data_IF_404832061388
#
_entry.id   IF_404832061388
#
_cell.length_a   1.000
_cell.length_b   1.000
_cell.length_c   1.000
_cell.angle_alpha   90.00
_cell.angle_beta   90.00
_cell.angle_gamma   90.00
#
_symmetry.space_group_name_H-M   'P 1'
#
loop_
_entity.id
_entity.type
_entity.pdbx_description
1 polymer ?
#
# COMPACT_ATOMS: atom_id res chain seq x y z
N UNK A 1 -10.97 6.37 -27.65
CA UNK A 1 -12.12 5.88 -26.54
C UNK A 1 -12.59 7.28 -25.34
N UNK A 2 -13.55 7.37 -25.60
CA UNK A 2 -14.08 8.98 -24.37
C UNK A 2 -13.74 7.78 -22.90
N UNK A 3 -13.43 8.72 -21.96
CA UNK A 3 -13.74 8.36 -20.68
C UNK A 3 -15.05 9.19 -20.22
N UNK A 4 -15.64 8.63 -19.28
CA UNK A 4 -16.57 8.94 -18.39
C UNK A 4 -16.39 8.83 -17.41
N UNK A 5 -17.20 10.11 -16.29
CA UNK A 5 -16.76 10.11 -15.29
C UNK A 5 -17.91 9.54 -14.51
N UNK A 6 -17.95 8.49 -13.79
CA UNK A 6 -18.82 8.16 -12.80
C UNK A 6 -19.07 8.85 -11.38
N UNK A 7 -20.26 10.17 -11.34
CA UNK A 7 -20.54 10.50 -10.72
C UNK A 7 -21.14 10.04 -9.99
N UNK A 8 -20.87 9.85 -8.01
CA UNK A 8 -21.38 8.99 -7.02
C UNK A 8 -21.52 7.35 -7.36
N UNK A 9 -20.27 7.20 -7.82
CA UNK A 9 -20.24 5.62 -8.19
C UNK A 9 -21.89 4.78 -8.35
N UNK A 10 -22.60 5.54 -9.24
CA UNK A 10 -24.16 5.11 -9.81
C UNK A 10 -24.09 3.73 -11.08
N UNK A 11 -22.70 3.69 -11.76
CA UNK A 11 -22.53 3.20 -12.87
C UNK A 11 -21.72 1.74 -11.89
N UNK A 12 -20.66 2.10 -11.06
CA UNK A 12 -19.86 0.70 -10.85
C UNK A 12 -21.28 0.04 -9.72
N UNK A 13 -22.43 0.88 -9.03
CA UNK A 13 -22.96 0.52 -8.28
C UNK A 13 -24.06 -0.59 -8.97
N UNK A 14 -24.45 0.04 -10.17
CA UNK A 14 -25.37 -0.72 -11.16
C UNK A 14 -24.58 -2.24 -11.45
N UNK A 15 -23.28 -2.25 -11.71
CA UNK A 15 -22.77 -3.60 -11.93
C UNK A 15 -22.05 -3.91 -11.08
N UNK A 16 -22.27 -3.57 -9.68
CA UNK A 16 -21.39 -4.37 -8.46
C UNK A 16 -19.89 -4.29 -8.11
N UNK A 17 -19.17 -3.08 -9.24
CA UNK A 17 -18.27 -3.32 -8.83
C UNK A 17 -18.04 -2.83 -7.42
N UNK A 18 -16.30 -3.38 -7.19
CA UNK A 18 -15.92 -3.40 -6.14
C UNK A 18 -14.67 -2.84 -5.97
N UNK A 19 -13.74 -2.99 -7.05
CA UNK A 19 -11.91 -2.79 -6.85
C UNK A 19 -11.97 -2.16 -8.24
N UNK A 20 -10.92 -1.38 -8.29
CA UNK A 20 -10.22 -1.10 -9.45
C UNK A 20 -8.65 -1.39 -9.89
N UNK A 21 -8.36 -2.08 -11.20
CA UNK A 21 -9.57 -2.50 -11.97
C UNK A 21 -10.26 -3.33 -12.09
N UNK A 22 -11.64 -3.18 -12.08
CA UNK A 22 -12.27 -4.63 -12.50
C UNK A 22 -12.95 -4.11 -13.71
N UNK A 23 -13.29 -5.46 -14.66
CA UNK A 23 -13.51 -4.96 -16.16
C UNK A 23 -15.53 -5.92 -16.47
N UNK A 24 -16.31 -5.30 -17.08
CA UNK A 24 -17.30 -6.13 -17.77
C UNK A 24 -17.55 -6.16 -18.74
N UNK A 25 -17.87 -7.30 -19.56
CA UNK A 25 -17.94 -7.20 -20.84
C UNK A 25 -18.91 -7.87 -20.91
N UNK A 26 -20.18 -6.82 -21.98
CA UNK A 26 -21.60 -7.13 -22.42
C UNK A 26 -21.58 -7.97 -23.70
N UNK A 27 -22.65 -8.92 -24.00
CA UNK A 27 -22.85 -9.19 -25.32
C UNK A 27 -23.90 -8.00 -25.74
N UNK A 28 -24.71 -8.15 -27.22
CA UNK A 28 -25.05 -7.22 -27.99
C UNK A 28 -26.60 -6.89 -26.87
N UNK A 29 -26.52 -7.81 -26.64
CA UNK A 29 -28.07 -7.98 -25.83
C UNK A 29 -27.53 -6.98 -24.22
N UNK A 30 -26.45 -6.79 -23.61
CA UNK A 30 -26.20 -5.91 -22.87
C UNK A 30 -26.21 -6.86 -21.65
N UNK A 31 -26.07 -8.47 -21.84
CA UNK A 31 -26.09 -9.15 -20.67
C UNK A 31 -24.26 -8.83 -20.30
N UNK A 32 -24.02 -9.73 -19.19
CA UNK A 32 -23.25 -9.38 -18.61
C UNK A 32 -22.42 -10.88 -19.04
N UNK A 33 -21.06 -11.00 -19.91
CA UNK A 33 -20.91 -11.99 -20.23
C UNK A 33 -19.66 -12.67 -19.50
N UNK A 34 -18.77 -11.69 -18.70
CA UNK A 34 -17.51 -11.72 -18.20
C UNK A 34 -17.63 -10.43 -17.07
N UNK A 35 -17.05 -11.30 -16.07
CA UNK A 35 -16.63 -9.94 -14.98
C UNK A 35 -15.18 -10.08 -14.21
N UNK A 36 -14.59 -9.43 -13.86
CA UNK A 36 -13.07 -9.78 -13.12
C UNK A 36 -11.95 -8.93 -13.35
N UNK A 37 -10.94 -9.58 -13.33
CA UNK A 37 -9.56 -9.27 -13.89
C UNK A 37 -9.69 -8.62 -15.06
N UNK A 38 -8.58 -7.72 -15.80
CA UNK A 38 -8.01 -7.93 -16.86
C UNK A 38 -7.22 -9.08 -17.03
N UNK A 39 -6.23 -9.66 -16.18
CA UNK A 39 -5.33 -10.47 -16.47
C UNK A 39 -5.04 -11.22 -15.15
N UNK A 40 -4.17 -12.13 -15.04
CA UNK A 40 -3.47 -12.78 -13.71
C UNK A 40 -2.10 -12.12 -13.35
N UNK A 41 -1.60 -11.27 -14.44
CA UNK A 41 -0.21 -10.71 -13.80
C UNK A 41 0.11 -10.32 -12.47
N UNK A 42 -1.07 -9.20 -11.85
CA UNK A 42 -0.55 -9.30 -10.54
C UNK A 42 -1.02 -10.25 -9.53
N UNK A 43 -0.84 -10.60 -8.59
CA UNK A 43 -0.88 -11.41 -7.06
C UNK A 43 -0.43 -10.37 -6.09
N UNK A 44 -1.84 -10.18 -5.15
CA UNK A 44 -1.48 -9.61 -3.77
C UNK A 44 -1.07 -11.01 -2.90
N UNK A 45 0.54 -10.78 -3.10
CA UNK A 45 1.16 -11.84 -1.46
C UNK A 45 2.26 -10.86 -1.21
N UNK A 46 1.85 -11.66 0.40
CA UNK A 46 2.72 -10.79 1.39
C UNK A 46 2.64 -9.09 1.54
N UNK A 47 1.58 -8.61 1.41
CA UNK A 47 1.97 -7.06 0.99
C UNK A 47 2.25 -6.12 -0.24
N UNK A 48 2.07 -6.42 -0.40
CA UNK A 48 2.22 -6.18 -2.27
C UNK A 48 1.86 -6.92 -3.48
N UNK A 49 1.48 -6.14 -4.51
CA UNK A 49 1.38 -6.40 -5.70
C UNK A 49 2.22 -6.85 -6.48
N UNK A 50 2.79 -8.16 -6.45
CA UNK A 50 3.96 -8.25 -6.98
C UNK A 50 3.41 -8.86 -9.00
N UNK A 51 4.35 -8.93 -9.92
CA UNK A 51 4.03 -8.83 -11.25
C UNK A 51 4.55 -10.16 -11.12
N UNK A 52 3.98 -11.19 -11.84
CA UNK A 52 4.26 -12.37 -12.01
C UNK A 52 5.19 -12.83 -12.89
N UNK A 53 6.69 -13.35 -13.05
CA UNK A 53 7.59 -13.16 -13.76
C UNK A 53 7.15 -14.20 -14.96
N UNK A 54 5.94 -14.91 -14.95
CA UNK A 54 5.77 -16.20 -16.26
C UNK A 54 4.64 -15.53 -17.12
N UNK A 55 4.63 -15.66 -18.32
CA UNK A 55 3.07 -15.42 -18.74
C UNK A 55 1.61 -16.03 -18.33
N UNK A 56 1.46 -14.63 -17.76
CA UNK A 56 0.07 -15.06 -17.20
C UNK A 56 -1.09 -15.13 -18.24
N UNK A 57 -2.07 -15.84 -17.53
CA UNK A 57 -3.59 -15.80 -18.31
C UNK A 57 -4.46 -14.72 -18.65
N UNK A 58 -4.55 -14.16 -19.86
CA UNK A 58 -5.11 -12.82 -20.37
C UNK A 58 -6.75 -13.13 -20.64
N UNK A 59 -7.11 -13.53 -19.38
CA UNK A 59 -8.83 -13.64 -18.70
C UNK A 59 -9.94 -12.90 -19.37
N UNK A 60 -9.49 -11.23 -19.67
CA UNK A 60 -10.64 -10.17 -20.20
C UNK A 60 -10.35 -10.36 -22.14
N UNK A 61 -8.78 -10.89 -22.13
CA UNK A 61 -8.70 -10.88 -24.12
C UNK A 61 -9.00 -11.86 -24.43
N UNK A 62 -9.30 -13.38 -23.41
CA UNK A 62 -9.66 -14.65 -23.81
C UNK A 62 -11.48 -14.07 -23.68
N UNK A 63 -11.42 -13.57 -22.75
CA UNK A 63 -13.43 -13.78 -22.95
C UNK A 63 -13.96 -13.18 -24.02
N UNK A 64 -13.17 -11.85 -24.37
CA UNK A 64 -13.63 -11.12 -25.61
C UNK A 64 -13.68 -12.16 -26.67
N UNK A 65 -12.52 -12.32 -27.25
CA UNK A 65 -12.26 -13.40 -28.17
C UNK A 65 -13.50 -14.57 -27.92
N UNK A 66 -13.48 -15.17 -27.25
CA UNK A 66 -14.55 -16.26 -26.97
C UNK A 66 -16.01 -15.78 -27.64
N UNK A 67 -16.36 -14.16 -27.29
CA UNK A 67 -17.63 -13.60 -27.69
C UNK A 67 -17.51 -12.98 -29.55
N UNK A 68 -16.59 -12.44 -29.63
CA UNK A 68 -16.13 -12.38 -31.05
C UNK A 68 -16.51 -13.63 -32.24
N UNK A 69 -16.17 -14.64 -31.36
CA UNK A 69 -16.27 -16.11 -32.19
C UNK A 69 -17.31 -16.76 -32.06
N UNK A 70 -18.96 -15.97 -31.24
CA UNK A 70 -19.97 -16.50 -31.62
C UNK A 70 -19.88 -17.67 -30.43
N UNK A 71 -18.58 -18.19 -29.67
CA UNK A 71 -18.82 -18.99 -28.36
C UNK A 71 -18.68 -18.55 -27.35
N UNK A 72 -19.53 -19.12 -25.87
CA UNK A 72 -19.64 -18.71 -24.73
C UNK A 72 -18.30 -18.82 -23.95
N UNK A 73 -18.39 -17.43 -23.10
CA UNK A 73 -17.40 -17.25 -21.96
C UNK A 73 -17.02 -18.52 -21.64
N UNK A 74 -15.82 -19.33 -21.95
CA UNK A 74 -15.03 -20.42 -20.60
C UNK A 74 -14.80 -20.05 -19.13
N UNK A 75 -14.90 -19.01 -19.01
CA UNK A 75 -14.64 -18.18 -17.29
C UNK A 75 -15.22 -17.00 -17.07
N UNK A 76 -16.68 -17.48 -17.05
CA UNK A 76 -17.07 -15.56 -16.35
C UNK A 76 -17.21 -14.98 -15.64
N UNK A 77 -16.25 -15.23 -15.13
CA UNK A 77 -16.36 -14.89 -13.82
C UNK A 77 -15.06 -14.60 -13.38
N UNK A 78 -13.99 -13.76 -12.31
CA UNK A 78 -12.70 -13.73 -11.88
C UNK A 78 -12.95 -12.87 -10.87
N UNK A 79 -11.91 -13.11 -9.93
CA UNK A 79 -11.70 -12.25 -8.64
C UNK A 79 -10.95 -10.74 -9.18
N UNK A 80 -11.48 -9.82 -9.43
CA UNK A 80 -10.93 -8.36 -9.57
C UNK A 80 -9.88 -8.14 -8.53
N UNK A 81 -8.55 -8.18 -9.07
CA UNK A 81 -7.86 -7.48 -8.24
C UNK A 81 -7.17 -6.17 -7.86
N UNK A 82 -6.69 -5.23 -7.01
CA UNK A 82 -6.86 -4.05 -7.08
C UNK A 82 -7.17 -2.93 -5.78
N UNK A 83 -7.75 -1.90 -5.65
CA UNK A 83 -7.58 -0.80 -4.70
C UNK A 83 -9.32 -1.22 -4.64
N UNK A 84 -9.74 -1.32 -3.59
CA UNK A 84 -11.39 -0.67 -3.27
C UNK A 84 -11.98 0.16 -3.67
N UNK A 85 -13.03 0.17 -4.78
CA UNK A 85 -13.68 1.53 -4.99
C UNK A 85 -13.99 2.34 -3.47
N UNK A 86 -13.49 2.76 -3.21
CA UNK A 86 -14.01 4.04 -1.89
C UNK A 86 -15.30 4.57 -1.70
N UNK A 87 -16.09 4.24 -1.39
CA UNK A 87 -17.51 4.86 -1.42
C UNK A 87 -17.34 5.56 -0.15
N UNK A 88 -17.55 7.18 -0.46
CA UNK A 88 -17.71 7.70 0.40
C UNK A 88 -19.23 8.04 1.42
N UNK A 89 -18.79 7.56 2.70
CA UNK A 89 -19.89 7.42 3.63
C UNK A 89 -20.02 8.56 4.12
N UNK A 90 -21.35 9.14 4.58
CA UNK A 90 -21.96 10.28 5.12
C UNK A 90 -20.87 10.36 6.96
N UNK A 91 -20.15 11.21 7.38
CA UNK A 91 -19.44 11.13 8.46
C UNK A 91 -20.52 10.68 9.97
N UNK A 92 -20.81 10.40 10.80
CA UNK A 92 -21.38 10.07 11.45
C UNK A 92 -21.14 11.03 12.65
N UNK A 93 -21.75 12.48 13.17
CA UNK A 93 -20.99 13.42 13.83
C UNK A 93 -21.08 12.85 15.39
N UNK A 94 -21.65 11.63 15.88
CA UNK A 94 -21.70 11.54 17.12
C UNK A 94 -20.94 10.11 17.42
N UNK A 95 -20.01 9.88 16.39
CA UNK A 95 -19.18 8.95 16.42
C UNK A 95 -18.24 8.52 17.57
N UNK A 96 -17.92 7.78 18.18
CA UNK A 96 -16.65 7.48 19.44
C UNK A 96 -15.41 8.00 18.87
N UNK A 97 -15.43 7.37 17.84
CA UNK A 97 -14.03 7.38 16.90
C UNK A 97 -13.97 8.83 16.00
N UNK A 98 -13.30 9.56 16.44
CA UNK A 98 -12.49 10.47 15.23
C UNK A 98 -11.28 10.49 14.91
N UNK A 99 -11.19 11.15 13.42
CA UNK A 99 -9.33 11.51 13.19
C UNK A 99 -8.59 12.22 14.23
N UNK A 100 -8.89 13.20 14.63
CA UNK A 100 -8.74 13.73 15.43
C UNK A 100 -8.27 13.44 16.88
N UNK A 101 -8.92 12.85 17.44
CA UNK A 101 -8.92 12.36 18.68
C UNK A 101 -8.27 11.15 18.54
N UNK A 102 -8.14 9.98 17.95
CA UNK A 102 -7.79 8.52 17.89
C UNK A 102 -7.24 8.30 16.60
N UNK A 103 -7.35 8.72 15.58
CA UNK A 103 -6.70 7.65 14.14
C UNK A 103 -5.50 8.39 13.79
N UNK A 104 -5.60 10.34 13.97
CA UNK A 104 -4.24 10.66 13.68
C UNK A 104 -3.14 10.44 14.51
N UNK A 105 -3.14 9.95 15.82
CA UNK A 105 -2.16 9.29 16.89
C UNK A 105 -1.95 7.54 16.28
N UNK A 106 -2.75 6.96 15.90
CA UNK A 106 -2.51 5.89 15.56
C UNK A 106 -1.59 6.15 13.99
N UNK A 107 -2.10 6.59 13.11
CA UNK A 107 -1.84 6.87 11.99
C UNK A 107 -0.39 7.11 12.17
N UNK A 108 0.16 8.28 13.32
CA UNK A 108 1.60 8.88 13.67
C UNK A 108 2.65 7.99 13.86
N UNK A 109 1.42 6.86 14.94
CA UNK A 109 2.58 5.89 15.60
C UNK A 109 3.14 4.35 15.07
N UNK A 110 1.86 4.58 13.60
CA UNK A 110 1.94 2.88 13.30
C UNK A 110 2.63 3.31 11.67
N UNK A 111 2.05 3.96 11.23
CA UNK A 111 1.84 4.44 9.56
C UNK A 111 2.73 5.28 9.08
N UNK A 112 2.97 6.27 9.99
CA UNK A 112 3.88 7.59 8.98
C UNK A 112 5.70 7.30 8.86
N UNK A 113 6.00 6.35 9.31
CA UNK A 113 7.23 5.85 9.40
C UNK A 113 7.52 5.38 7.96
N UNK A 114 6.62 4.97 7.61
CA UNK A 114 6.64 5.14 5.56
C UNK A 114 6.00 5.40 5.14
N UNK A 115 4.36 5.73 5.76
CA UNK A 115 3.47 6.68 4.68
C UNK A 115 4.18 8.18 4.88
N UNK A 116 4.67 8.62 4.25
CA UNK A 116 5.36 9.92 4.01
C UNK A 116 5.92 10.22 3.04
N UNK A 117 6.02 11.27 2.07
CA UNK A 117 6.78 11.88 1.15
C UNK A 117 8.09 11.06 1.31
N UNK A 118 8.73 11.29 0.25
CA UNK A 118 10.04 10.42 0.40
C UNK A 118 10.57 9.46 0.72
N UNK A 119 9.08 8.15 1.54
CA UNK A 119 9.48 7.06 2.13
C UNK A 119 9.12 6.12 0.58
N UNK A 120 9.39 4.90 1.74
CA UNK A 120 9.21 3.57 1.06
C UNK A 120 7.44 3.62 0.24
N UNK A 121 7.00 3.83 0.84
CA UNK A 121 5.49 3.39 1.07
C UNK A 121 4.94 4.29 -0.21
N UNK A 122 3.57 4.27 -1.19
CA UNK A 122 3.25 4.45 -2.58
C UNK A 122 2.03 5.93 -2.29
N UNK A 123 2.32 6.27 -1.21
CA UNK A 123 1.28 6.96 -0.80
C UNK A 123 1.80 7.93 0.68
N UNK A 124 1.23 9.24 0.63
CA UNK A 124 1.55 9.71 2.25
C UNK A 124 0.16 9.68 3.35
N UNK A 125 -0.01 9.57 4.50
CA UNK A 125 -1.49 9.42 5.36
C UNK A 125 -0.83 10.80 6.27
N UNK A 126 -0.01 11.86 6.11
CA UNK A 126 -0.15 13.03 6.65
C UNK A 126 -1.27 13.99 7.55
N UNK A 127 -1.86 13.85 6.46
CA UNK A 127 -3.19 14.81 6.74
C UNK A 127 -4.92 13.93 7.13
N UNK A 128 -5.89 14.58 7.24
CA UNK A 128 -6.88 13.84 7.17
C UNK A 128 -7.59 13.05 5.80
N UNK A 129 -7.86 14.58 4.99
CA UNK A 129 -8.21 14.01 3.34
C UNK A 129 -7.27 12.75 2.78
N UNK A 130 -5.96 12.59 3.12
CA UNK A 130 -4.96 11.50 2.62
C UNK A 130 -5.35 10.63 3.28
N UNK A 131 -5.82 10.36 4.76
CA UNK A 131 -6.13 9.25 5.77
C UNK A 131 -7.07 8.67 5.39
N UNK A 132 -8.33 9.68 5.14
CA UNK A 132 -9.92 9.40 4.69
C UNK A 132 -10.26 8.64 3.68
N UNK A 133 -9.41 9.30 2.46
CA UNK A 133 -9.83 8.68 0.89
C UNK A 133 -9.21 7.53 1.04
N UNK A 134 -8.17 6.89 2.11
CA UNK A 134 -7.81 5.72 2.00
C UNK A 134 -8.93 4.94 2.79
N UNK A 135 -9.54 5.20 3.70
CA UNK A 135 -10.38 4.41 4.74
C UNK A 135 -10.16 3.02 4.93
N UNK A 136 -11.05 2.54 3.35
CA UNK A 136 -11.97 1.14 3.49
C UNK A 136 -10.73 0.42 2.99
N UNK A 137 -9.75 1.25 2.39
CA UNK A 137 -8.73 0.33 1.81
C UNK A 137 -7.81 -0.02 3.43
N UNK A 138 -7.76 0.49 3.96
CA UNK A 138 -6.84 0.54 5.21
C UNK A 138 -7.47 -0.44 6.41
N UNK A 139 -8.34 -0.25 6.53
CA UNK A 139 -9.73 -1.30 6.92
C UNK A 139 -9.75 -2.75 5.98
N UNK A 140 -9.01 -2.72 4.99
CA UNK A 140 -8.76 -3.84 4.49
C UNK A 140 -7.67 -4.60 4.62
N UNK A 141 -6.52 -3.38 4.57
CA UNK A 141 -5.81 -4.24 4.77
C UNK A 141 -5.08 -4.41 6.05
N UNK A 142 -5.56 -3.93 7.08
CA UNK A 142 -5.61 -4.15 8.02
C UNK A 142 -6.62 -5.53 8.58
N UNK A 143 -7.54 -5.76 8.17
CA UNK A 143 -7.83 -6.77 8.41
C UNK A 143 -7.20 -8.16 8.17
N UNK A 144 -6.74 -8.23 6.84
CA UNK A 144 -6.21 -8.75 5.83
C UNK A 144 -4.34 -8.96 6.50
N UNK A 145 -4.09 -7.95 7.64
CA UNK A 145 -2.99 -8.33 8.12
C UNK A 145 -1.46 -8.15 7.23
N UNK A 146 -1.86 -7.40 5.86
CA UNK A 146 -1.03 -6.55 5.14
C UNK A 146 -0.57 -5.27 5.60
N UNK A 147 -1.35 -4.58 6.20
CA UNK A 147 -0.70 -3.57 7.17
C UNK A 147 -0.79 -3.26 8.71
N UNK A 148 0.36 -3.10 9.22
CA UNK A 148 1.70 -3.01 9.12
C UNK A 148 2.45 -4.06 8.35
N UNK A 149 2.98 -3.78 7.85
CA UNK A 149 4.48 -5.14 7.17
C UNK A 149 4.86 -5.62 8.32
N UNK A 150 4.20 -6.93 9.46
CA UNK A 150 4.81 -7.11 10.48
C UNK A 150 4.64 -8.07 10.36
N UNK A 151 5.05 -9.41 10.12
CA UNK A 151 4.92 -10.75 9.75
C UNK A 151 5.64 -11.91 11.12
N UNK A 152 6.31 -11.34 12.00
CA UNK A 152 7.05 -11.73 13.43
C UNK A 152 5.73 -12.75 13.91
N UNK A 153 5.59 -13.84 14.28
CA UNK A 153 5.11 -14.32 15.07
C UNK A 153 4.94 -13.94 16.68
N UNK A 154 3.61 -13.32 17.24
CA UNK A 154 4.10 -12.87 18.38
C UNK A 154 3.97 -14.03 19.64
N UNK A 155 3.74 -15.69 19.18
CA UNK A 155 3.77 -16.73 20.04
C UNK A 155 5.58 -16.92 20.55
N UNK A 156 6.53 -16.40 19.49
CA UNK A 156 7.87 -16.83 19.46
C UNK A 156 8.87 -15.75 20.09
N UNK A 157 8.11 -14.69 20.43
CA UNK A 157 9.03 -14.21 20.95
C UNK A 157 8.44 -12.44 20.70
N UNK A 158 9.46 -11.67 21.54
CA UNK A 158 9.03 -10.21 21.97
C UNK A 158 10.47 -9.21 21.20
N UNK A 159 9.59 -8.57 20.30
CA UNK A 159 10.54 -7.95 19.37
C UNK A 159 10.65 -5.82 19.94
N UNK A 160 11.46 -5.32 20.04
CA UNK A 160 12.25 -3.77 20.57
C UNK A 160 11.13 -3.20 19.47
N UNK A 161 11.27 -3.30 18.36
CA UNK A 161 10.67 -2.68 17.12
C UNK A 161 9.68 -3.20 16.36
N UNK A 162 8.56 -3.96 17.31
CA UNK A 162 7.13 -4.30 16.99
C UNK A 162 6.17 -3.76 16.52
N UNK A 163 5.73 -3.62 15.60
CA UNK A 163 4.91 -2.65 14.72
C UNK A 163 3.21 -3.02 14.81
N UNK A 164 3.48 -4.31 15.03
CA UNK A 164 1.77 -4.78 15.00
C UNK A 164 0.71 -4.10 15.76
N UNK A 165 -0.38 -4.25 15.24
CA UNK A 165 -1.25 -3.18 15.55
C UNK A 165 -2.11 -4.43 16.37
N UNK A 166 -2.67 -3.65 17.81
CA UNK A 166 -3.19 -4.59 19.11
C UNK A 166 -4.89 -4.50 18.37
N UNK A 167 -5.06 -5.67 18.84
CA UNK A 167 -6.97 -5.73 18.95
C UNK A 167 -7.48 -4.40 18.59
N UNK A 168 -7.51 -3.63 19.99
CA UNK A 168 -8.15 -2.10 20.44
C UNK A 168 -8.12 -1.54 19.11
N UNK A 169 -6.54 -1.17 18.59
CA UNK A 169 -5.86 -0.31 17.62
C UNK A 169 -6.67 -0.86 16.46
N UNK A 170 -6.80 -2.19 15.93
CA UNK A 170 -7.43 -2.40 15.01
C UNK A 170 -9.22 -2.22 14.82
N UNK A 171 -9.78 -2.11 16.22
CA UNK A 171 -11.31 -2.27 16.58
C UNK A 171 -11.28 -0.35 15.90
N UNK A 172 -10.43 0.48 16.35
CA UNK A 172 -10.39 1.91 16.31
C UNK A 172 -10.87 2.35 14.85
N UNK A 173 -9.78 1.94 14.08
CA UNK A 173 -9.80 1.98 12.67
C UNK A 173 -11.21 1.42 12.17
N UNK A 174 -11.42 0.32 12.11
CA UNK A 174 -12.64 -0.61 11.93
C UNK A 174 -14.17 0.64 12.35
N UNK A 175 -14.04 0.82 13.33
CA UNK A 175 -15.47 1.62 13.81
C UNK A 175 -14.99 2.83 13.05
N UNK A 176 -13.93 3.80 13.26
CA UNK A 176 -13.84 5.06 12.38
C UNK A 176 -14.10 4.90 10.62
N UNK A 177 -13.54 4.05 10.07
CA UNK A 177 -14.32 3.90 8.91
C UNK A 177 -15.74 2.96 8.53
N UNK A 178 -16.16 2.40 9.55
CA UNK A 178 -17.87 1.86 9.48
C UNK A 178 -18.63 3.32 9.89
N UNK A 179 -18.29 4.23 10.30
CA UNK A 179 -18.96 5.15 10.65
C UNK A 179 -18.56 6.91 9.72
N UNK A 180 -17.48 6.57 8.37
CA UNK A 180 -17.46 7.24 7.32
C UNK A 180 -16.75 8.60 7.51
N UNK A 181 -15.71 7.96 8.97
CA UNK A 181 -14.29 8.61 8.62
C UNK A 181 -14.24 10.24 9.12
N UNK A 182 -15.22 10.15 10.39
CA UNK A 182 -15.47 11.57 11.03
C UNK A 182 -14.00 12.15 11.27
N UNK A 183 -14.41 13.52 10.69
CA UNK A 183 -12.95 13.91 11.15
C UNK A 183 -12.47 14.65 12.42
N UNK A 184 -13.53 14.69 13.46
CA UNK A 184 -13.65 15.27 15.31
C UNK A 184 -13.06 16.91 15.01
N UNK A 185 -13.10 17.09 16.75
CA UNK A 185 -12.62 18.59 16.66
C UNK A 185 -10.99 18.82 16.45
N UNK A 186 -10.42 19.28 15.54
CA UNK A 186 -9.34 20.12 15.08
C UNK A 186 -8.38 20.38 16.36
N UNK A 187 -8.64 20.60 17.24
CA UNK A 187 -8.14 21.21 18.50
C UNK A 187 -8.07 19.63 19.18
N UNK A 188 -8.30 18.80 19.10
CA UNK A 188 -7.91 17.48 19.38
C UNK A 188 -6.70 16.80 18.74
N UNK A 189 -6.39 17.02 17.70
CA UNK A 189 -5.05 16.95 16.66
C UNK A 189 -3.66 17.02 17.66
N UNK A 190 -3.00 15.85 17.47
CA UNK A 190 -2.08 15.65 18.05
C UNK A 190 -0.76 16.27 17.55
N UNK A 191 0.14 17.00 18.01
CA UNK A 191 1.71 18.02 17.39
C UNK A 191 2.13 16.93 16.22
N UNK A 192 2.73 17.55 15.53
CA UNK A 192 2.79 16.08 14.22
C UNK A 192 4.03 15.80 14.78
N UNK A 193 4.17 13.99 14.11
CA UNK A 193 5.40 13.96 14.68
C UNK A 193 6.60 14.11 13.89
N UNK A 194 7.51 14.82 14.57
CA UNK A 194 9.29 14.78 13.98
C UNK A 194 9.74 13.60 13.57
N UNK A 195 10.41 13.65 12.78
CA UNK A 195 11.04 12.50 12.56
C UNK A 195 12.74 12.78 12.16
N UNK A 196 13.17 12.34 12.98
CA UNK A 196 14.83 12.42 12.61
C UNK A 196 15.65 12.27 11.64
N UNK A 197 16.12 13.57 10.82
CA UNK A 197 16.86 13.89 9.68
C UNK A 197 18.32 13.58 10.06
N UNK A 198 18.85 13.33 8.73
CA UNK A 198 20.55 12.79 8.59
C UNK A 198 20.75 11.12 9.45
N UNK A 199 22.05 11.07 9.85
CA UNK A 199 22.26 9.75 10.38
C UNK A 199 21.30 9.46 11.68
N UNK A 200 21.10 8.26 12.25
CA UNK A 200 20.43 7.85 13.34
C UNK A 200 21.41 6.90 14.56
N UNK A 201 23.23 7.66 14.24
CA UNK A 201 23.60 7.23 15.13
C UNK A 201 24.19 8.58 16.08
N UNK A 202 24.56 7.90 17.49
CA UNK A 202 24.19 9.00 18.49
C UNK A 202 25.41 10.12 18.48
N UNK A 203 25.89 10.42 17.50
CA UNK A 203 27.28 11.07 16.88
C UNK A 203 27.23 11.00 15.42
N UNK A 204 27.79 12.17 14.59
CA UNK A 204 27.77 11.79 13.27
C UNK A 204 29.15 10.64 13.42
N UNK A 205 29.12 10.41 11.78
CA UNK A 205 29.61 9.07 11.55
C UNK A 205 31.39 9.69 11.13
N UNK A 206 32.09 8.67 11.92
CA UNK A 206 33.88 9.44 11.47
C UNK A 206 33.93 9.20 10.32
N UNK A 207 33.68 7.80 9.53
CA UNK A 207 33.79 7.49 7.81
C UNK A 207 32.34 7.31 7.26
N UNK A 208 32.06 8.22 6.25
CA UNK A 208 31.15 7.86 4.89
C UNK A 208 31.73 6.88 4.03
N UNK A 209 31.36 5.78 3.81
CA UNK A 209 31.61 5.24 2.87
C UNK A 209 30.30 5.23 1.44
N UNK A 210 30.41 5.99 0.59
CA UNK A 210 29.15 5.98 -0.29
C UNK A 210 29.22 5.32 -1.79
N UNK A 211 28.41 5.21 -2.29
CA UNK A 211 28.42 4.51 -4.14
C UNK A 211 29.31 5.10 -4.59
N UNK A 212 30.54 4.27 -5.64
CA UNK A 212 31.23 4.53 -6.37
C UNK A 212 30.31 5.69 -7.51
N UNK A 213 28.90 5.51 -8.10
CA UNK A 213 28.29 6.16 -8.71
C UNK A 213 26.66 5.96 -8.72
N UNK A 214 26.07 6.19 -9.25
CA UNK A 214 24.31 6.59 -9.33
C UNK A 214 23.91 5.31 -9.38
N UNK A 215 23.54 3.98 -9.29
CA UNK A 215 22.97 2.97 -9.87
C UNK A 215 21.02 3.59 -10.19
N UNK A 216 21.41 2.99 -11.43
CA UNK A 216 19.66 3.07 -12.54
C UNK A 216 19.01 2.07 -12.32
N UNK A 217 17.70 1.93 -11.96
CA UNK A 217 16.66 1.22 -11.21
C UNK A 217 15.89 1.28 -12.10
N UNK A 218 15.55 -0.09 -13.11
CA UNK A 218 14.10 0.21 -14.11
C UNK A 218 13.02 0.23 -13.52
N UNK A 219 12.14 1.00 -14.48
CA UNK A 219 10.87 1.35 -14.28
C UNK A 219 9.91 0.40 -14.15
N UNK A 220 9.67 -1.27 -14.40
CA UNK A 220 9.56 -2.32 -14.56
C UNK A 220 10.32 -3.36 -14.36
N UNK A 221 9.82 -5.00 -13.94
CA UNK A 221 10.01 -5.66 -13.77
C UNK A 221 11.25 -6.17 -12.32
N UNK A 222 11.63 -7.00 -12.93
CA UNK A 222 12.54 -7.66 -11.14
C UNK A 222 14.08 -6.77 -11.31
N UNK A 223 14.13 -6.45 -10.32
CA UNK A 223 15.69 -5.90 -10.40
C UNK A 223 16.31 -7.23 -9.19
N UNK A 224 17.64 -7.46 -9.98
CA UNK A 224 18.20 -8.70 -9.01
C UNK A 224 19.14 -7.85 -8.14
N UNK A 225 19.68 -8.64 -6.78
CA UNK A 225 20.41 -8.21 -6.13
C UNK A 225 21.69 -7.35 -6.81
N UNK A 226 22.36 -6.64 -6.26
CA UNK A 226 23.67 -6.02 -6.99
C UNK A 226 24.55 -5.81 -5.34
N UNK A 227 25.59 -6.95 -5.71
CA UNK A 227 26.86 -6.63 -4.78
C UNK A 227 27.71 -5.71 -5.31
N UNK A 228 27.87 -4.61 -4.26
CA UNK A 228 29.05 -3.30 -4.69
C UNK A 228 29.52 -3.45 -3.62
N UNK A 229 31.38 -3.72 -3.78
CA UNK A 229 32.31 -3.62 -2.72
C UNK A 229 32.78 -2.27 -3.44
N UNK A 230 33.15 -1.30 -1.82
CA UNK A 230 34.02 -0.07 -1.45
C UNK A 230 34.56 -0.35 -0.46
N UNK A 231 35.63 0.22 -1.45
CA UNK A 231 37.11 0.50 0.16
C UNK A 231 36.51 1.64 1.16
N UNK A 232 36.84 1.33 1.79
CA UNK A 232 36.24 1.87 3.27
C UNK A 232 38.30 3.66 3.47
N UNK A 233 38.67 3.29 2.45
CA UNK A 233 39.92 3.97 2.80
C UNK A 233 41.49 3.80 4.04
N UNK A 234 40.85 2.26 4.68
CA UNK A 234 41.13 2.12 6.03
C UNK A 234 42.97 1.67 5.30
N UNK A 235 44.00 2.16 6.25
CA UNK A 235 45.06 1.75 6.09
C UNK A 235 46.07 1.12 7.32
N UNK A 236 45.01 0.48 8.35
CA UNK A 236 44.94 -0.56 9.30
C UNK A 236 43.88 -1.09 9.41
N UNK A 237 43.93 -1.92 10.27
CA UNK A 237 42.80 -2.70 10.89
C UNK A 237 41.85 -1.92 11.80
N UNK A 238 40.87 -1.34 11.96
CA UNK A 238 40.03 -0.38 12.59
C UNK A 238 38.87 -1.29 13.18
N UNK A 239 38.67 -1.14 14.64
CA UNK A 239 37.77 -1.38 14.95
C UNK A 239 36.46 -0.27 14.94
N UNK A 240 35.04 -1.04 14.44
CA UNK A 240 34.16 -0.73 14.15
C UNK A 240 32.78 -0.79 15.31
N UNK A 241 32.75 0.62 15.90
CA UNK A 241 31.59 0.48 16.94
C UNK A 241 29.98 0.39 17.10
N UNK A 242 29.61 1.42 15.41
CA UNK A 242 28.28 1.23 14.28
C UNK A 242 28.89 1.56 13.26
N UNK A 243 27.86 0.93 12.80
CA UNK A 243 27.53 0.86 11.41
C UNK A 243 26.25 1.71 10.88
N UNK A 244 26.13 2.62 10.45
CA UNK A 244 24.37 2.72 9.78
C UNK A 244 24.71 2.85 8.28
N UNK A 245 23.42 1.72 7.17
CA UNK A 245 22.92 2.11 6.12
C UNK A 245 22.65 2.80 5.34
N UNK A 246 22.81 4.11 4.41
CA UNK A 246 21.27 5.21 4.34
C UNK A 246 21.30 5.14 2.93
N UNK A 247 19.97 4.89 2.33
CA UNK A 247 19.74 4.71 0.93
C UNK A 247 19.88 6.43 0.41
N UNK A 248 19.88 6.32 -0.99
CA UNK A 248 20.07 7.93 -1.02
C UNK A 248 18.61 7.85 -1.68
N UNK A 249 17.05 6.54 -2.12
CA UNK A 249 16.12 6.91 -2.46
C UNK A 249 15.66 5.68 -1.77
N UNK A 250 15.08 6.47 -0.79
CA UNK A 250 14.00 5.00 0.19
C UNK A 250 12.73 4.59 -0.59
N UNK A 251 12.14 5.32 -1.85
CA UNK A 251 11.24 4.64 -2.42
C UNK A 251 11.60 3.71 -3.45
N UNK A 252 12.68 2.98 -3.70
CA UNK A 252 13.11 2.54 -4.72
C UNK A 252 14.19 1.58 -3.81
N UNK A 253 14.78 1.85 -2.90
CA UNK A 253 16.02 0.66 -1.72
C UNK A 253 14.88 0.21 -1.06
N UNK A 254 14.92 -1.45 -0.69
CA UNK A 254 14.15 -2.16 0.31
C UNK A 254 15.33 -2.89 0.87
N UNK A 255 16.31 -3.24 0.52
CA UNK A 255 17.19 -3.80 0.82
C UNK A 255 18.88 -3.17 0.90
N UNK A 256 19.62 -3.05 2.01
CA UNK A 256 20.99 -2.86 1.87
C UNK A 256 21.60 -4.04 2.71
#
# INVERSE_FOLDING_TARGET
YPILKDLNYKVADLFGASRTPQVFVLDRLRKIRYYGRIDAQFTFGSGVGLAQPQKQRQDLAIAIRQLLDGKPVSVPATVARGCLIGRAREPQPDSPVTYSRQISRLIQRRCLGCHRTGQIAPFAMTDYEEVAGWGEMIAEVVREQRMPPWHANPEHGKFANENRLSTAEKQLIYTWVENGCPRGDPADLPAPRKFQEGWFLPRDPDVVVALPRVEKIKPAGVENYRYIEVDPGFQEDKWIELAECKPGNRAVVHHI
#
